data_IF_980197221246
#
_entry.id   IF_980197221246
#
_cell.length_a   1.000
_cell.length_b   1.000
_cell.length_c   1.000
_cell.angle_alpha   90.00
_cell.angle_beta   90.00
_cell.angle_gamma   90.00
#
_symmetry.space_group_name_H-M   'P 1'
#
loop_
_entity.id
_entity.type
_entity.pdbx_description
1 polymer ?
#
# COMPACT_ATOMS: atom_id res chain seq x y z
N UNK A 1 8.45 0.96 -7.48
CA UNK A 1 8.82 0.68 -6.32
C UNK A 1 8.90 -0.90 -5.72
N UNK A 2 10.33 -1.32 -5.29
CA UNK A 2 10.31 -2.70 -5.02
C UNK A 2 9.26 -3.37 -3.94
N UNK A 3 8.82 -2.07 -3.06
CA UNK A 3 7.68 -2.11 -1.95
C UNK A 3 6.36 -2.44 -2.96
N UNK A 4 6.57 -1.31 -3.85
CA UNK A 4 4.74 -1.19 -4.30
C UNK A 4 4.73 -2.29 -4.87
N UNK A 5 5.56 -3.19 -5.82
CA UNK A 5 5.65 -4.11 -6.55
C UNK A 5 4.73 -5.25 -5.61
N UNK A 6 5.58 -5.96 -4.45
CA UNK A 6 5.51 -6.61 -3.61
C UNK A 6 3.46 -6.84 -2.92
N UNK A 7 3.19 -5.00 -2.41
CA UNK A 7 2.33 -4.82 -2.44
C UNK A 7 1.00 -4.96 -3.52
N UNK A 8 1.28 -4.56 -4.35
CA UNK A 8 0.44 -4.80 -5.65
C UNK A 8 0.39 -6.51 -6.03
N UNK A 9 1.17 -7.28 -5.79
CA UNK A 9 1.36 -8.74 -5.84
C UNK A 9 1.01 -9.77 -4.99
N UNK A 10 1.06 -9.25 -3.47
CA UNK A 10 0.47 -10.01 -2.64
C UNK A 10 -0.38 -9.96 -1.81
N UNK A 11 -1.36 -8.35 -2.07
CA UNK A 11 -2.02 -7.71 -0.93
C UNK A 11 -3.27 -8.53 -1.32
N UNK A 12 -4.02 -9.24 -2.85
CA UNK A 12 -4.74 -9.75 -2.81
C UNK A 12 -6.62 -9.18 -2.37
N UNK A 13 -7.53 -10.13 -1.84
CA UNK A 13 -8.58 -9.79 -1.82
C UNK A 13 -8.68 -8.61 -0.88
N UNK A 14 -7.48 -8.55 -0.05
CA UNK A 14 -7.47 -6.99 1.04
C UNK A 14 -7.40 -5.95 0.50
N UNK A 15 -6.93 -5.72 -0.63
CA UNK A 15 -6.64 -4.59 -1.57
C UNK A 15 -7.86 -3.56 -1.43
N UNK A 16 -9.25 -3.89 -1.21
CA UNK A 16 -9.90 -2.23 -0.94
C UNK A 16 -10.05 -1.97 0.54
N UNK A 17 -9.62 -2.49 1.53
CA UNK A 17 -9.60 -1.87 2.73
C UNK A 17 -8.54 -1.73 2.32
N UNK A 18 -7.17 -1.86 2.12
CA UNK A 18 -5.79 -1.30 2.19
C UNK A 18 -6.22 0.22 1.25
N UNK A 19 -6.70 -0.15 -0.05
CA UNK A 19 -7.11 1.25 -0.77
C UNK A 19 -7.63 2.69 0.24
N UNK A 20 -9.23 2.05 1.17
CA UNK A 20 -10.13 2.53 1.57
C UNK A 20 -9.28 3.36 2.69
N UNK A 21 -8.25 3.09 3.40
CA UNK A 21 -7.27 3.21 4.58
C UNK A 21 -5.83 4.30 4.12
N UNK A 22 -5.41 4.22 2.55
CA UNK A 22 -4.77 5.16 2.07
C UNK A 22 -5.83 6.26 1.36
N UNK A 23 -6.86 6.43 2.00
CA UNK A 23 -8.37 6.85 1.30
C UNK A 23 -7.93 7.16 -0.33
N UNK A 24 -7.53 6.64 -1.43
CA UNK A 24 -7.42 5.90 -2.28
C UNK A 24 -8.53 5.85 -3.14
N UNK A 25 -8.94 6.17 -4.23
CA UNK A 25 -10.54 6.28 -4.89
C UNK A 25 -10.53 4.83 -5.20
N UNK A 26 -10.69 3.98 -4.71
CA UNK A 26 -11.61 2.62 -5.43
C UNK A 26 -10.84 2.64 -6.96
N UNK A 27 -10.16 1.76 -7.59
CA UNK A 27 -9.79 1.58 -8.77
C UNK A 27 -9.75 -0.08 -9.08
N UNK A 28 -8.81 -0.62 -9.92
CA UNK A 28 -8.79 -2.04 -10.09
C UNK A 28 -7.18 -2.56 -9.40
N UNK A 29 -7.79 -3.61 -8.79
CA UNK A 29 -6.72 -4.06 -8.05
C UNK A 29 -5.06 -4.17 -9.27
N UNK A 30 -5.08 -4.53 -10.28
CA UNK A 30 -4.17 -4.21 -11.70
C UNK A 30 -3.66 -3.04 -11.48
N UNK A 31 -4.14 -2.22 -10.84
CA UNK A 31 -3.58 -0.55 -11.08
C UNK A 31 -2.94 0.06 -9.81
N UNK A 32 -3.12 -1.47 -8.59
CA UNK A 32 -2.27 -1.18 -7.23
C UNK A 32 -1.12 -0.16 -7.57
N UNK A 33 -0.18 -0.63 -8.19
CA UNK A 33 1.18 0.09 -8.08
C UNK A 33 1.09 1.37 -8.82
N UNK A 34 0.82 1.78 -9.73
CA UNK A 34 0.42 2.91 -10.50
C UNK A 34 -0.02 3.67 -9.25
N UNK A 35 -1.30 3.38 -8.50
CA UNK A 35 -2.11 4.17 -7.74
C UNK A 35 -1.48 4.48 -6.92
N UNK A 36 -0.19 3.38 -6.01
CA UNK A 36 0.93 3.72 -4.87
C UNK A 36 1.62 4.41 -5.06
N UNK A 37 2.77 5.06 -6.35
CA UNK A 37 3.46 5.39 -7.27
C UNK A 37 2.75 7.37 -7.21
N UNK A 38 1.29 7.75 -8.03
CA UNK A 38 0.70 8.77 -7.70
C UNK A 38 0.42 9.11 -6.08
N UNK A 39 0.16 7.92 -5.27
CA UNK A 39 0.26 8.78 -3.72
C UNK A 39 1.56 8.73 -3.07
N UNK A 40 2.67 7.98 -3.94
CA UNK A 40 3.58 8.70 -2.99
C UNK A 40 4.10 10.06 -3.34
N UNK A 41 3.75 10.58 -5.19
CA UNK A 41 4.13 12.06 -5.53
C UNK A 41 3.11 13.02 -4.93
N UNK A 42 1.80 12.82 -4.31
CA UNK A 42 1.05 13.07 -3.10
C UNK A 42 1.47 13.44 -2.17
N UNK A 43 1.94 12.22 -1.64
CA UNK A 43 1.77 12.42 0.16
C UNK A 43 2.86 13.02 0.12
N UNK A 44 3.23 13.99 2.23
CA UNK A 44 4.22 13.81 2.36
C UNK A 44 5.12 12.62 2.72
N UNK A 45 6.61 13.46 2.25
CA UNK A 45 7.47 11.86 2.26
C UNK A 45 7.76 11.55 3.95
N UNK A 46 7.76 12.07 4.64
CA UNK A 46 7.48 11.43 6.21
C UNK A 46 6.70 11.14 6.88
N UNK A 47 5.00 11.07 6.08
CA UNK A 47 3.72 10.09 6.13
C UNK A 47 3.83 8.85 5.32
N UNK A 48 4.76 8.83 4.07
CA UNK A 48 4.66 7.85 3.46
C UNK A 48 4.79 6.48 3.78
N UNK A 49 5.65 6.11 4.23
CA UNK A 49 5.85 4.65 4.72
C UNK A 49 5.48 4.51 6.06
N UNK A 50 4.84 5.55 6.98
CA UNK A 50 4.01 5.22 7.97
C UNK A 50 2.62 5.10 7.76
N UNK A 51 2.37 5.88 6.45
CA UNK A 51 0.50 5.45 6.12
C UNK A 51 0.61 4.14 5.58
N UNK A 52 1.28 3.60 4.82
CA UNK A 52 1.25 2.67 3.93
C UNK A 52 1.25 1.51 4.74
N UNK A 53 2.17 0.92 6.29
CA UNK A 53 2.42 -0.14 6.99
C UNK A 53 1.07 0.31 7.74
N UNK A 54 0.65 1.41 8.07
CA UNK A 54 -0.37 1.47 8.57
C UNK A 54 -1.93 0.74 7.89
N UNK A 55 -1.68 1.26 6.77
CA UNK A 55 -3.34 0.82 6.08
C UNK A 55 -3.14 -0.84 5.60
N UNK A 56 -1.61 -1.32 5.24
CA UNK A 56 -1.78 -2.63 5.74
C UNK A 56 -2.00 -3.56 6.95
N UNK A 57 -1.66 -2.72 8.00
CA UNK A 57 -2.22 -3.32 9.21
C UNK A 57 -3.69 -3.18 9.07
N UNK A 58 -4.62 -2.16 9.10
CA UNK A 58 -6.07 -2.43 8.80
C UNK A 58 -6.72 -3.28 7.65
N UNK A 59 -5.75 -3.55 6.94
CA UNK A 59 -6.25 -4.48 6.07
C UNK A 59 -5.81 -5.87 6.12
N UNK A 60 -5.63 -6.48 7.69
CA UNK A 60 -5.30 -7.04 8.49
C UNK A 60 -4.03 -8.45 7.44
N UNK A 61 -2.86 -7.38 7.01
CA UNK A 61 -1.99 -7.97 6.32
C UNK A 61 -0.62 -7.46 7.06
N UNK A 62 -0.42 -8.46 8.41
CA UNK A 62 0.84 -8.15 8.94
C UNK A 62 1.95 -8.73 8.19
N UNK A 63 1.51 -9.73 7.80
CA UNK A 63 2.84 -10.38 7.01
C UNK A 63 3.13 -9.73 6.05
N UNK A 64 2.34 -8.99 5.34
CA UNK A 64 2.94 -8.04 4.25
C UNK A 64 3.33 -6.84 4.89
N UNK A 65 2.68 -6.31 6.19
CA UNK A 65 3.79 -5.41 6.64
C UNK A 65 4.59 -5.40 7.17
N UNK A 66 5.06 -6.55 7.66
CA UNK A 66 6.49 -7.06 7.97
C UNK A 66 7.95 -6.65 6.88
N UNK A 67 7.60 -7.61 5.64
CA UNK A 67 7.80 -7.60 4.48
C UNK A 67 8.17 -6.58 3.72
N UNK A 68 7.39 -5.50 3.81
CA UNK A 68 7.04 -3.83 3.43
C UNK A 68 8.18 -3.37 4.44
N UNK A 69 8.43 -3.54 5.77
CA UNK A 69 8.96 -2.58 6.39
C UNK A 69 10.45 -2.71 6.12
N UNK A 70 10.96 -4.29 5.82
CA UNK A 70 12.33 -4.15 5.77
C UNK A 70 12.94 -3.55 4.49
N UNK A 71 12.26 -3.48 3.69
CA UNK A 71 12.07 -2.87 1.96
C UNK A 71 12.10 -2.36 1.99
N UNK A 72 11.45 -0.90 2.39
CA UNK A 72 11.07 0.76 2.51
C UNK A 72 12.04 1.28 3.38
#
# INVERSE_FOLDING_TARGET
SRAYKMIAEDIGHNWQVFARALKIKEGHIDELEKILHQYEENCDRRRLKSGILHALQEARRNDLKNAVQEIF
#
